data_IF_270831665224
#
_entry.id   IF_270831665224
#
_cell.length_a   1.000
_cell.length_b   1.000
_cell.length_c   1.000
_cell.angle_alpha   90.00
_cell.angle_beta   90.00
_cell.angle_gamma   90.00
#
_symmetry.space_group_name_H-M   'P 1'
#
loop_
_entity.id
_entity.type
_entity.pdbx_description
1 polymer ?
#
# COMPACT_ATOMS: atom_id res chain seq x y z
N UNK A 1 18.73 7.63 9.25
CA UNK A 1 18.41 6.94 8.00
C UNK A 1 17.83 5.22 8.63
N UNK A 2 16.27 4.85 8.29
CA UNK A 2 16.08 3.39 8.92
C UNK A 2 16.68 2.51 7.95
N UNK A 3 16.52 1.32 8.88
CA UNK A 3 17.32 0.18 8.23
C UNK A 3 15.97 -0.57 7.71
N UNK A 4 15.98 -1.46 6.86
CA UNK A 4 14.78 -2.46 7.24
C UNK A 4 15.72 -3.67 6.63
N UNK A 5 15.31 -4.93 5.93
CA UNK A 5 15.71 -6.15 4.99
C UNK A 5 14.67 -6.34 3.84
N UNK A 6 15.45 -6.77 3.03
CA UNK A 6 14.87 -7.42 1.89
C UNK A 6 15.54 -8.62 1.42
N UNK A 7 14.79 -9.46 1.40
CA UNK A 7 15.19 -10.78 0.96
C UNK A 7 16.36 -11.70 2.43
N UNK A 8 16.16 -10.87 3.92
CA UNK A 8 16.99 -11.09 4.49
C UNK A 8 18.13 -10.25 4.99
N UNK A 9 18.81 -9.98 3.77
CA UNK A 9 19.58 -8.54 3.61
C UNK A 9 19.48 -7.51 4.48
N UNK A 10 20.27 -6.56 4.90
CA UNK A 10 19.61 -4.93 5.53
C UNK A 10 19.93 -4.33 4.39
N UNK A 11 18.65 -3.24 4.17
CA UNK A 11 18.77 -1.85 2.97
C UNK A 11 18.49 -0.78 3.81
N UNK A 12 18.92 -0.05 3.21
CA UNK A 12 18.88 1.76 3.59
C UNK A 12 17.49 1.81 3.18
N UNK A 13 16.79 2.40 4.23
CA UNK A 13 15.33 3.46 3.84
C UNK A 13 15.78 4.76 3.88
N UNK A 14 15.08 5.42 2.77
CA UNK A 14 15.13 6.93 2.93
C UNK A 14 13.99 7.54 3.91
N UNK A 15 14.68 8.41 5.09
CA UNK A 15 13.68 9.07 6.01
C UNK A 15 13.77 7.84 7.36
N UNK A 16 12.62 8.21 8.00
CA UNK A 16 12.32 7.21 9.10
C UNK A 16 11.09 6.71 9.56
N UNK A 17 10.70 5.48 10.03
CA UNK A 17 9.56 5.17 10.26
C UNK A 17 8.67 5.57 11.20
N UNK A 18 6.88 5.99 10.52
CA UNK A 18 6.67 6.63 11.54
C UNK A 18 6.08 6.17 12.79
N UNK A 19 6.65 6.39 13.87
CA UNK A 19 6.09 6.31 15.25
C UNK A 19 4.22 5.66 15.30
N UNK A 20 4.28 4.57 16.27
CA UNK A 20 3.24 4.06 16.52
C UNK A 20 2.28 4.99 17.38
N UNK A 21 0.99 5.31 16.79
CA UNK A 21 0.65 6.83 17.74
C UNK A 21 0.50 7.59 16.80
N UNK A 22 1.35 8.34 16.29
CA UNK A 22 0.85 9.47 15.64
C UNK A 22 0.17 9.42 14.34
N UNK A 23 -0.17 10.66 14.03
CA UNK A 23 -1.15 10.49 12.54
C UNK A 23 -0.75 10.67 11.88
N UNK A 24 -1.24 9.46 10.58
CA UNK A 24 -0.96 9.23 9.42
C UNK A 24 -0.93 10.61 8.42
N UNK A 25 0.36 10.93 7.47
CA UNK A 25 0.41 12.10 6.91
C UNK A 25 -0.60 11.37 5.66
N UNK A 26 -1.22 12.84 4.96
CA UNK A 26 -2.44 12.28 3.63
C UNK A 26 -1.22 12.03 2.72
N UNK A 27 -1.36 11.38 1.60
CA UNK A 27 -1.30 10.79 0.38
C UNK A 27 -2.19 10.40 -0.61
N UNK A 28 -1.52 10.98 -2.15
CA UNK A 28 -2.51 10.66 -3.11
C UNK A 28 -2.28 9.55 -3.77
N UNK A 29 -3.20 8.54 -4.35
CA UNK A 29 -2.76 7.45 -4.98
C UNK A 29 -3.87 7.76 -6.39
N UNK A 30 -3.43 6.59 -7.38
CA UNK A 30 -4.32 6.57 -8.57
C UNK A 30 -5.16 5.09 -8.68
N UNK A 31 -6.27 4.94 -8.42
CA UNK A 31 -7.41 3.96 -8.35
C UNK A 31 -7.18 3.07 -10.33
N UNK A 32 -7.79 2.39 -9.87
CA UNK A 32 -7.97 1.47 -11.18
C UNK A 32 -8.66 2.32 -12.70
N UNK A 33 -9.67 3.65 -12.23
CA UNK A 33 -10.64 4.48 -12.81
C UNK A 33 -9.59 5.30 -13.54
N UNK A 34 -8.13 5.47 -13.19
CA UNK A 34 -7.72 6.52 -13.28
C UNK A 34 -7.83 7.98 -12.62
N UNK A 35 -8.93 7.97 -11.62
CA UNK A 35 -9.05 8.88 -10.12
C UNK A 35 -8.15 8.61 -9.39
N UNK A 36 -7.81 10.12 -8.90
CA UNK A 36 -7.09 10.20 -7.17
C UNK A 36 -8.05 10.41 -6.31
N UNK A 37 -7.03 9.45 -5.22
CA UNK A 37 -7.83 9.36 -4.02
C UNK A 37 -6.62 9.26 -3.20
N UNK A 38 -7.26 10.35 -2.13
CA UNK A 38 -6.70 10.40 -0.71
C UNK A 38 -6.80 9.83 0.26
N UNK A 39 -6.27 9.44 1.46
CA UNK A 39 -6.08 8.80 2.88
C UNK A 39 -7.38 9.67 3.58
N UNK A 40 -7.81 11.04 3.33
CA UNK A 40 -8.63 11.55 3.87
C UNK A 40 -9.98 11.10 3.63
N UNK A 41 -10.39 11.04 2.30
CA UNK A 41 -11.37 10.30 1.82
C UNK A 41 -12.02 9.00 2.40
N UNK A 42 -11.52 8.39 3.58
CA UNK A 42 -11.50 7.41 4.37
C UNK A 42 -11.29 7.85 6.03
N UNK A 43 -11.66 9.34 6.27
CA UNK A 43 -11.80 9.31 7.52
C UNK A 43 -12.53 8.25 8.33
N UNK A 44 -12.46 8.24 9.84
CA UNK A 44 -13.54 7.63 10.47
C UNK A 44 -13.43 6.34 10.28
N UNK A 45 -12.54 5.27 8.92
CA UNK A 45 -12.79 4.50 8.63
C UNK A 45 -11.50 3.70 9.83
N UNK A 46 -10.94 2.08 9.83
CA UNK A 46 -9.92 1.43 9.84
C UNK A 46 -9.21 1.28 8.84
N UNK A 47 -8.18 1.60 8.34
CA UNK A 47 -7.30 1.50 6.67
C UNK A 47 -6.19 0.83 7.15
N UNK A 48 -6.34 -0.15 6.09
CA UNK A 48 -5.28 -1.61 6.04
C UNK A 48 -4.37 -0.94 4.92
N UNK A 49 -2.92 -0.78 4.95
CA UNK A 49 -1.90 -0.19 3.82
C UNK A 49 -1.46 -1.88 3.40
N UNK A 50 -1.69 -2.58 2.57
CA UNK A 50 -0.80 -3.35 1.76
C UNK A 50 -0.04 -2.97 0.92
N UNK A 51 1.07 -2.81 0.69
CA UNK A 51 2.46 -2.23 0.13
C UNK A 51 3.20 -3.19 -0.26
N UNK A 52 3.61 -3.11 -1.94
CA UNK A 52 4.06 -4.36 -2.07
C UNK A 52 4.73 -3.85 -3.50
N UNK A 53 6.01 -4.43 -4.17
CA UNK A 53 6.19 -4.02 -4.91
C UNK A 53 5.59 -4.22 -6.61
N UNK A 54 5.09 -5.57 -6.64
CA UNK A 54 4.49 -5.61 -8.09
C UNK A 54 3.59 -6.83 -7.37
N UNK A 55 2.37 -6.92 -8.04
CA UNK A 55 1.38 -8.01 -8.31
C UNK A 55 1.93 -9.18 -9.29
N UNK A 56 2.71 -9.09 -9.83
CA UNK A 56 3.44 -10.06 -10.83
C UNK A 56 4.89 -11.09 -10.00
N UNK A 57 4.67 -10.81 -8.68
CA UNK A 57 5.17 -11.52 -7.97
C UNK A 57 4.20 -12.22 -7.14
N UNK A 58 4.55 -13.74 -6.81
CA UNK A 58 3.17 -14.50 -6.16
C UNK A 58 3.27 -14.34 -4.84
N UNK A 59 4.00 -13.83 -3.65
CA UNK A 59 3.63 -13.41 -2.72
C UNK A 59 2.78 -12.16 -2.91
N UNK A 60 2.95 -11.31 -3.50
CA UNK A 60 2.18 -9.94 -3.84
C UNK A 60 1.17 -10.57 -3.97
N UNK A 61 1.00 -11.30 -5.04
CA UNK A 61 -0.48 -11.60 -5.62
C UNK A 61 -1.45 -12.50 -4.41
N UNK A 62 -0.55 -13.33 -4.26
CA UNK A 62 -0.84 -14.15 -2.37
C UNK A 62 -1.91 -13.17 -1.14
N UNK A 63 -0.91 -12.34 -1.15
CA UNK A 63 -1.09 -10.91 -0.15
C UNK A 63 -2.78 -10.30 -0.40
N UNK A 64 -2.65 -9.88 -1.55
CA UNK A 64 -3.98 -9.18 -2.23
C UNK A 64 -5.28 -9.89 -1.85
N UNK A 65 -5.38 -11.47 -2.45
CA UNK A 65 -6.18 -12.53 -2.43
C UNK A 65 -6.89 -12.76 -0.76
N UNK A 66 -5.56 -12.76 0.23
CA UNK A 66 -5.63 -13.36 1.55
C UNK A 66 -6.59 -11.47 1.91
N UNK A 67 -6.23 -10.85 1.69
CA UNK A 67 -6.97 -9.51 2.42
C UNK A 67 -8.11 -9.05 1.48
N UNK A 68 -8.34 -9.85 0.58
CA UNK A 68 -9.80 -9.61 -0.13
C UNK A 68 -10.60 -10.58 0.63
N UNK A 69 -10.40 -11.35 0.80
CA UNK A 69 -11.04 -12.83 1.54
C UNK A 69 -11.12 -12.25 3.11
N UNK A 70 -10.45 -11.38 3.91
CA UNK A 70 -10.41 -11.17 5.37
C UNK A 70 -11.42 -9.94 5.41
N UNK A 71 -11.16 -9.18 4.38
CA UNK A 71 -11.77 -7.68 4.07
C UNK A 71 -13.17 -7.48 4.38
N UNK A 72 -13.80 -8.30 3.55
CA UNK A 72 -14.92 -8.83 3.40
C UNK A 72 -15.95 -9.53 5.14
N UNK A 73 -14.92 -9.83 6.04
CA UNK A 73 -16.01 -9.57 7.17
C UNK A 73 -15.74 -8.81 8.37
N UNK A 74 -14.46 -7.94 7.97
CA UNK A 74 -14.08 -6.69 8.99
C UNK A 74 -15.22 -5.11 8.75
N UNK A 75 -16.01 -4.86 9.67
CA UNK A 75 -17.06 -4.00 9.26
C UNK A 75 -16.09 -2.59 9.58
N UNK A 76 -16.16 -1.16 8.96
CA UNK A 76 -15.73 -0.24 8.97
C UNK A 76 -13.86 -0.37 8.19
N UNK A 77 -13.78 -1.23 7.98
CA UNK A 77 -12.24 -1.48 7.35
C UNK A 77 -12.14 -1.67 6.30
N UNK A 78 -10.90 -0.51 5.67
CA UNK A 78 -11.15 -0.45 3.85
C UNK A 78 -9.28 -0.94 4.03
N UNK A 79 -9.20 -2.01 3.01
CA UNK A 79 -7.69 -2.29 2.61
C UNK A 79 -7.74 -2.01 1.32
N UNK A 80 -6.38 -1.12 1.51
CA UNK A 80 -5.69 -0.48 -0.17
C UNK A 80 -4.69 -1.49 -0.36
N UNK A 81 -4.38 -1.66 -1.65
CA UNK A 81 -3.19 -3.02 -2.14
C UNK A 81 -2.48 -1.65 -3.16
N UNK A 82 -1.32 -1.44 -2.32
CA UNK A 82 -0.67 -0.30 -3.06
C UNK A 82 0.61 -0.64 -3.93
N UNK A 83 0.63 -0.18 -5.12
CA UNK A 83 2.42 -0.61 -5.54
C UNK A 83 1.99 0.26 -6.79
N UNK A 84 3.48 -0.04 -7.54
CA UNK A 84 3.86 0.69 -8.89
C UNK A 84 3.28 0.32 -10.14
N UNK A 85 2.73 -1.02 -10.00
CA UNK A 85 1.43 -1.39 -11.57
C UNK A 85 0.99 -0.85 -11.91
N UNK A 86 0.73 -0.37 -13.44
CA UNK A 86 -0.56 0.73 -13.83
C UNK A 86 -1.53 0.26 -13.34
N UNK A 87 -2.67 1.21 -13.29
CA UNK A 87 -4.01 1.18 -13.24
C UNK A 87 -4.85 -0.26 -13.95
N UNK A 88 -4.27 -0.15 -14.86
CA UNK A 88 -4.67 -0.95 -16.19
C UNK A 88 -4.45 -2.51 -15.76
N UNK A 89 -3.42 -2.68 -15.22
CA UNK A 89 -2.85 -4.71 -14.38
C UNK A 89 -3.53 -4.68 -13.68
N UNK A 90 -3.67 -3.62 -12.55
CA UNK A 90 -4.64 -3.43 -11.55
C UNK A 90 -6.11 -3.88 -12.06
N UNK A 91 -6.53 -3.44 -12.42
CA UNK A 91 -8.01 -3.42 -13.13
C UNK A 91 -7.90 -5.10 -13.84
N UNK A 92 -6.72 -5.98 -14.58
CA UNK A 92 -7.27 -7.09 -15.23
C UNK A 92 -6.47 -8.06 -14.21
N UNK A 93 -6.01 -7.76 -13.45
CA UNK A 93 -6.04 -8.65 -11.56
C UNK A 93 -7.10 -8.62 -10.88
N UNK A 94 -7.97 -7.45 -10.54
CA UNK A 94 -9.69 -7.50 -10.34
C UNK A 94 -10.23 -8.09 -10.85
N UNK A 95 -10.20 -8.46 -12.19
CA UNK A 95 -11.52 -8.74 -12.95
C UNK A 95 -11.16 -10.68 -13.08
N UNK A 96 -9.54 -10.90 -13.10
CA UNK A 96 -9.29 -11.94 -13.19
C UNK A 96 -8.92 -12.95 -11.87
N UNK A 97 -9.04 -11.99 -10.75
CA UNK A 97 -9.27 -13.05 -9.92
C UNK A 97 -10.24 -12.78 -9.01
N UNK A 98 -11.09 -11.95 -9.22
CA UNK A 98 -12.29 -11.21 -8.35
C UNK A 98 -12.00 -10.63 -7.23
N UNK A 99 -11.27 -9.61 -7.39
CA UNK A 99 -11.01 -8.69 -6.10
C UNK A 99 -12.08 -7.58 -5.93
N UNK A 100 -12.99 -7.68 -4.77
CA UNK A 100 -13.47 -7.08 -5.13
C UNK A 100 -14.07 -5.97 -3.79
N UNK A 101 -12.94 -6.54 -2.43
CA UNK A 101 -13.21 -5.86 -0.98
C UNK A 101 -11.58 -5.46 -0.87
N UNK A 102 -10.86 -4.63 -1.68
CA UNK A 102 -10.03 -4.30 -1.43
C UNK A 102 -9.32 -3.43 -2.92
N UNK A 103 -8.98 -2.37 -2.16
CA UNK A 103 -8.98 -1.23 -3.36
C UNK A 103 -7.62 -1.44 -3.90
N UNK A 104 -7.03 -1.73 -5.45
CA UNK A 104 -5.65 -1.25 -5.73
C UNK A 104 -5.58 -0.32 -5.92
N UNK A 105 -4.63 0.08 -5.85
CA UNK A 105 -3.35 1.91 -6.08
C UNK A 105 -2.31 2.03 -6.15
N UNK A 106 -2.26 2.93 -7.61
CA UNK A 106 -0.73 3.51 -8.31
C UNK A 106 -0.02 4.19 -6.72
N UNK A 107 0.92 4.21 -6.72
CA UNK A 107 1.79 5.52 -6.17
C UNK A 107 2.01 5.87 -7.42
N UNK A 108 1.28 7.20 -7.85
CA UNK A 108 2.19 7.86 -8.82
C UNK A 108 2.75 8.72 -8.42
N UNK A 109 3.94 8.15 -9.44
CA UNK A 109 5.24 8.40 -9.37
C UNK A 109 5.40 9.71 -9.53
N UNK A 110 5.02 10.76 -10.26
CA UNK A 110 4.97 12.05 -10.54
C UNK A 110 5.16 12.92 -9.83
N UNK A 111 3.49 13.07 -8.86
CA UNK A 111 3.76 13.95 -8.05
C UNK A 111 4.29 13.61 -6.39
N UNK A 112 4.37 12.28 -6.55
CA UNK A 112 5.16 11.93 -5.25
C UNK A 112 6.20 11.50 -5.22
N UNK A 113 7.59 11.91 -6.37
CA UNK A 113 8.49 12.05 -6.44
C UNK A 113 8.82 13.61 -6.56
N UNK A 114 7.86 14.62 -6.62
CA UNK A 114 7.99 16.10 -6.47
C UNK A 114 7.73 16.49 -4.85
N UNK A 115 5.72 15.61 -4.05
CA UNK A 115 6.65 15.63 -2.47
C UNK A 115 7.32 14.88 -1.60
N UNK A 116 7.86 13.96 -2.37
CA UNK A 116 9.41 12.83 -1.76
C UNK A 116 10.15 13.45 -1.57
N UNK A 117 10.74 14.76 -2.36
CA UNK A 117 11.58 15.40 -2.38
C UNK A 117 12.02 16.48 -1.62
N UNK A 118 10.77 16.86 -0.96
CA UNK A 118 10.03 18.14 -0.10
C UNK A 118 9.17 17.67 1.33
N UNK A 119 9.30 15.97 1.28
CA UNK A 119 9.09 15.57 2.78
C UNK A 119 9.50 14.47 3.09
N UNK A 120 10.98 14.54 2.46
CA UNK A 120 11.71 12.79 2.94
C UNK A 120 10.78 11.89 3.22
N UNK A 121 9.96 11.11 2.34
CA UNK A 121 9.68 9.64 2.21
C UNK A 121 9.18 9.29 4.03
N UNK A 122 8.36 10.09 4.45
CA UNK A 122 7.73 9.80 5.47
C UNK A 122 6.01 9.24 4.78
N UNK A 123 6.57 8.17 5.06
CA UNK A 123 5.78 7.30 4.05
C UNK A 123 5.05 6.10 5.18
N UNK A 124 3.96 7.30 5.60
CA UNK A 124 2.92 5.99 6.51
C UNK A 124 3.23 4.57 5.89
N UNK A 125 3.16 4.33 4.77
CA UNK A 125 3.09 3.14 3.84
C UNK A 125 3.82 1.99 4.51
N UNK A 126 4.64 2.52 5.30
CA UNK A 126 5.18 1.01 6.03
C UNK A 126 5.05 0.89 6.99
N UNK A 127 3.85 1.03 7.95
CA UNK A 127 2.80 0.31 8.53
C UNK A 127 2.14 -1.01 8.32
N UNK A 128 1.53 -0.76 7.00
CA UNK A 128 0.71 -2.31 6.37
C UNK A 128 2.03 -2.99 6.51
N UNK A 129 3.31 -2.90 6.49
CA UNK A 129 4.37 -3.76 6.53
C UNK A 129 4.39 -4.28 7.91
N UNK A 130 3.61 -4.13 8.63
CA UNK A 130 3.43 -5.35 9.90
C UNK A 130 2.45 -6.64 9.77
N UNK A 131 1.68 -6.24 8.43
CA UNK A 131 1.47 -7.44 7.83
C UNK A 131 2.19 -8.31 6.49
N UNK A 132 2.57 -7.46 6.44
CA UNK A 132 3.70 -7.89 4.99
C UNK A 132 5.22 -7.99 5.72
N UNK A 133 5.56 -7.50 6.80
CA UNK A 133 6.62 -8.11 7.25
C UNK A 133 6.46 -9.62 8.39
N UNK A 134 6.13 -10.10 8.27
CA UNK A 134 5.65 -11.74 8.23
C UNK A 134 5.72 -12.38 7.82
N UNK A 135 5.35 -12.11 6.62
CA UNK A 135 6.47 -12.74 5.26
C UNK A 135 7.80 -12.30 4.50
N UNK A 136 8.42 -11.25 5.28
CA UNK A 136 9.65 -10.75 4.95
C UNK A 136 10.77 -11.00 6.21
N UNK A 137 10.36 -11.43 7.02
CA UNK A 137 11.39 -12.38 8.30
C UNK A 137 11.85 -13.16 8.01
#
# INVERSE_FOLDING_TARGET
>A
MATTKFKGQPVKVIGEFIKVGSVAPDFELVKTDLSSFSLKELNGKNVILNIFPSLDTGVCATSVRKFNKLAAGLPDTVVLAISKDLPFAHARFCTTEGIENVILCLISVFPILMKLRGTHGRRTACRSIGAFGSGYR
#
